data_IF_467662480272
#
_entry.id   IF_467662480272
#
_cell.length_a   1.000
_cell.length_b   1.000
_cell.length_c   1.000
_cell.angle_alpha   90.00
_cell.angle_beta   90.00
_cell.angle_gamma   90.00
#
_symmetry.space_group_name_H-M   'P 1'
#
loop_
_entity.id
_entity.type
_entity.pdbx_description
1 polymer ?
#
# COMPACT_ATOMS: atom_id res chain seq x y z
N UNK A 1 -2.36 -9.55 29.32
CA UNK A 1 -1.15 -9.03 28.74
C UNK A 1 -0.29 -10.75 28.31
N UNK A 2 0.10 -10.54 26.89
CA UNK A 2 0.61 -11.59 26.60
C UNK A 2 2.18 -11.26 26.98
N UNK A 3 2.81 -12.29 27.63
CA UNK A 3 4.25 -12.65 28.37
C UNK A 3 5.26 -13.57 27.07
N UNK A 4 5.82 -13.19 25.88
CA UNK A 4 6.21 -14.29 25.50
C UNK A 4 8.14 -14.00 25.88
N UNK A 5 8.52 -15.21 26.34
CA UNK A 5 10.25 -15.54 26.22
C UNK A 5 11.05 -14.95 25.44
N UNK A 6 10.54 -14.50 24.72
CA UNK A 6 11.41 -14.33 22.98
C UNK A 6 10.54 -13.07 22.17
N UNK A 7 9.97 -11.85 22.31
CA UNK A 7 8.96 -11.07 22.08
C UNK A 7 9.86 -10.79 20.73
N UNK A 8 9.25 -10.56 19.55
CA UNK A 8 9.58 -10.81 18.38
C UNK A 8 10.15 -8.52 18.16
N UNK A 9 9.41 -8.14 18.99
CA UNK A 9 10.00 -6.75 19.08
C UNK A 9 10.98 -6.40 20.69
N UNK A 10 11.67 -7.02 20.77
CA UNK A 10 13.02 -6.87 21.68
C UNK A 10 13.60 -5.90 21.12
N UNK A 11 13.88 -4.98 21.94
CA UNK A 11 14.96 -3.59 21.75
C UNK A 11 13.41 -2.55 20.67
N UNK A 12 12.45 -2.38 21.00
CA UNK A 12 11.58 -1.58 20.59
C UNK A 12 12.19 -0.19 21.05
N UNK A 13 11.83 1.02 20.94
CA UNK A 13 12.32 2.59 21.29
C UNK A 13 11.66 2.44 23.08
N UNK A 14 12.36 2.64 23.31
CA UNK A 14 12.30 3.37 25.15
C UNK A 14 12.38 4.50 25.58
N UNK A 15 12.50 4.73 26.82
CA UNK A 15 12.70 5.89 27.29
C UNK A 15 13.88 6.82 26.89
N UNK A 16 15.37 5.31 27.36
CA UNK A 16 16.47 5.99 26.39
C UNK A 16 16.51 6.50 25.12
N UNK A 17 15.78 5.49 24.08
CA UNK A 17 15.65 5.79 22.92
C UNK A 17 14.84 7.80 22.75
N UNK A 18 13.76 7.62 23.12
CA UNK A 18 13.49 8.93 23.42
C UNK A 18 14.35 9.99 24.20
N UNK A 19 15.21 9.86 25.11
CA UNK A 19 16.25 10.83 25.95
C UNK A 19 17.37 10.56 24.58
N UNK A 20 17.74 10.25 24.08
CA UNK A 20 18.52 10.08 22.32
C UNK A 20 17.99 11.13 21.52
N UNK A 21 16.87 10.79 21.31
CA UNK A 21 16.10 11.68 20.15
C UNK A 21 16.02 13.07 20.72
N UNK A 22 15.84 13.38 22.11
CA UNK A 22 15.62 14.93 22.85
C UNK A 22 17.08 15.69 22.65
N UNK A 23 17.88 14.93 22.89
CA UNK A 23 19.60 15.49 22.74
C UNK A 23 20.17 15.87 21.43
N UNK A 24 19.15 14.87 20.46
CA UNK A 24 19.61 15.09 18.64
C UNK A 24 19.08 16.55 18.60
N UNK A 25 17.97 16.46 18.69
CA UNK A 25 16.95 17.54 18.43
C UNK A 25 17.22 18.87 18.92
N UNK A 26 17.66 19.16 20.52
CA UNK A 26 18.74 19.91 21.45
C UNK A 26 19.87 20.41 20.64
N UNK A 27 20.75 19.29 19.94
CA UNK A 27 22.15 19.79 19.72
C UNK A 27 21.21 20.76 17.82
N UNK A 28 20.61 19.87 17.16
CA UNK A 28 20.12 20.77 15.73
C UNK A 28 19.29 21.70 15.91
N UNK A 29 18.77 22.25 17.13
CA UNK A 29 18.45 23.64 17.22
C UNK A 29 19.39 24.61 17.82
N UNK A 30 20.29 24.51 18.76
CA UNK A 30 20.92 25.08 19.36
C UNK A 30 22.27 25.35 18.13
N UNK A 31 22.80 24.20 17.27
CA UNK A 31 23.71 24.37 16.42
C UNK A 31 22.74 25.36 15.00
N UNK A 32 24.42 25.07 14.44
CA UNK A 32 24.16 25.44 12.81
C UNK A 32 24.05 24.16 11.85
N UNK A 33 23.03 23.63 12.01
CA UNK A 33 22.68 22.61 10.99
C UNK A 33 22.41 22.96 9.35
N UNK A 34 23.37 22.52 8.92
CA UNK A 34 23.06 22.85 7.31
C UNK A 34 21.52 21.78 6.96
N UNK A 35 20.65 22.18 6.12
CA UNK A 35 19.42 21.76 5.44
C UNK A 35 20.11 20.42 4.50
N UNK A 36 19.29 19.86 4.73
CA UNK A 36 19.47 18.15 4.02
C UNK A 36 18.64 18.74 3.00
N UNK A 37 19.09 18.46 1.55
CA UNK A 37 17.87 19.06 0.19
C UNK A 37 16.93 17.14 -0.02
N UNK A 38 15.80 17.49 -0.34
CA UNK A 38 15.09 16.52 -0.47
C UNK A 38 15.57 15.54 -1.65
N UNK A 39 16.27 16.24 -2.77
CA UNK A 39 16.94 14.61 -3.53
C UNK A 39 18.37 13.91 -2.70
N UNK A 40 18.75 14.81 -1.69
CA UNK A 40 20.27 13.76 -1.40
C UNK A 40 19.32 12.99 0.00
N UNK A 41 18.01 12.43 0.23
CA UNK A 41 17.34 11.48 0.86
C UNK A 41 16.10 10.44 -0.30
N UNK A 42 16.88 10.49 -1.77
CA UNK A 42 16.02 10.17 -2.95
C UNK A 42 16.83 8.22 -2.59
N UNK A 43 16.48 7.92 -2.26
CA UNK A 43 17.07 5.73 -2.53
C UNK A 43 17.12 5.41 -3.52
N UNK A 44 16.42 6.18 -4.82
CA UNK A 44 16.73 5.87 -6.05
C UNK A 44 17.84 6.31 -6.78
N UNK A 45 18.39 5.55 -8.03
CA UNK A 45 19.26 5.80 -8.41
C UNK A 45 18.57 6.74 -9.41
N UNK A 46 18.96 8.18 -9.78
CA UNK A 46 18.84 9.53 -11.02
C UNK A 46 18.25 8.53 -11.87
N UNK A 47 18.31 7.59 -12.85
CA UNK A 47 17.71 6.39 -13.46
C UNK A 47 16.12 6.43 -12.97
N UNK A 48 15.97 5.55 -12.02
CA UNK A 48 15.20 5.20 -11.40
C UNK A 48 14.10 5.88 -10.94
N UNK A 49 14.89 6.67 -10.72
CA UNK A 49 13.88 8.26 -9.87
C UNK A 49 12.97 8.76 -11.17
N UNK A 50 13.54 8.95 -12.15
CA UNK A 50 13.24 9.80 -13.71
C UNK A 50 12.33 8.04 -13.95
N UNK A 51 11.85 7.27 -14.08
CA UNK A 51 10.74 6.32 -14.00
C UNK A 51 9.89 6.21 -13.08
N UNK A 52 10.00 6.24 -11.96
CA UNK A 52 9.30 6.56 -10.90
C UNK A 52 8.14 7.22 -10.95
N UNK A 53 8.48 8.12 -10.75
CA UNK A 53 8.29 9.88 -10.64
C UNK A 53 7.83 10.64 -11.32
N UNK A 54 7.82 9.77 -12.72
CA UNK A 54 6.83 10.08 -13.87
C UNK A 54 5.45 10.35 -13.89
N UNK A 55 4.88 9.45 -12.78
CA UNK A 55 3.64 9.29 -12.72
C UNK A 55 2.81 9.85 -11.08
N UNK A 56 3.98 10.33 -10.64
CA UNK A 56 3.41 11.21 -9.12
C UNK A 56 2.64 12.24 -9.23
N UNK A 57 2.50 12.91 -10.73
CA UNK A 57 1.43 14.03 -10.52
C UNK A 57 0.44 13.08 -11.07
N UNK A 58 0.23 12.53 -11.87
CA UNK A 58 -0.68 11.79 -12.42
C UNK A 58 -1.86 11.18 -11.38
N UNK A 59 -3.43 11.46 -11.48
CA UNK A 59 -4.77 11.61 -10.74
C UNK A 59 -4.74 9.82 -10.75
N UNK A 60 -5.00 8.81 -9.61
CA UNK A 60 -4.84 7.92 -9.17
C UNK A 60 -6.50 7.85 -10.09
N UNK A 61 -6.16 6.57 -10.98
CA UNK A 61 -7.38 6.20 -12.19
C UNK A 61 -7.84 4.50 -11.51
N UNK A 62 -8.69 5.09 -11.18
CA UNK A 62 -9.80 3.47 -10.34
C UNK A 62 -9.73 3.11 -11.65
N UNK A 63 -9.41 1.33 -11.56
CA UNK A 63 -9.44 -0.01 -12.15
C UNK A 63 -11.22 -0.20 -12.36
N UNK A 64 -11.62 -0.09 -13.75
CA UNK A 64 -13.07 -0.39 -14.14
C UNK A 64 -13.53 -1.54 -13.53
N UNK A 65 -14.65 -1.97 -12.89
CA UNK A 65 -15.34 -3.11 -12.80
C UNK A 65 -16.31 -3.07 -13.68
N UNK A 66 -16.74 -4.27 -14.00
CA UNK A 66 -18.08 -4.38 -15.25
C UNK A 66 -18.91 -5.49 -13.87
N UNK A 67 -20.27 -5.27 -14.11
CA UNK A 67 -21.19 -6.42 -13.40
C UNK A 67 -21.81 -7.31 -14.42
N UNK A 68 -21.16 -8.97 -14.38
CA UNK A 68 -21.95 -9.74 -14.66
C UNK A 68 -23.76 -9.82 -14.15
N UNK A 69 -24.56 -9.10 -14.63
CA UNK A 69 -25.96 -9.48 -14.00
C UNK A 69 -26.56 -10.39 -14.44
N UNK A 70 -26.17 -11.51 -14.77
CA UNK A 70 -27.03 -12.90 -14.77
C UNK A 70 -26.55 -13.27 -13.50
N UNK A 71 -25.31 -13.26 -12.98
CA UNK A 71 -24.82 -13.65 -12.03
C UNK A 71 -25.10 -13.12 -10.38
N UNK A 72 -25.49 -11.69 -10.74
CA UNK A 72 -25.24 -10.60 -9.62
C UNK A 72 -26.73 -11.17 -8.87
N UNK A 73 -26.40 -11.31 -7.77
CA UNK A 73 -27.99 -11.61 -7.04
C UNK A 73 -28.09 -10.85 -5.74
N UNK A 74 -27.65 -9.31 -6.08
CA UNK A 74 -27.55 -8.24 -4.92
C UNK A 74 -27.55 -8.31 -3.60
N UNK A 75 -26.72 -9.37 -3.13
CA UNK A 75 -26.41 -10.10 -1.97
C UNK A 75 -26.08 -8.77 -1.22
N UNK A 76 -25.15 -7.70 -1.74
CA UNK A 76 -24.37 -6.67 -0.62
C UNK A 76 -23.02 -7.10 -0.50
N UNK A 77 -22.72 -8.07 -0.72
CA UNK A 77 -21.25 -8.77 -0.04
C UNK A 77 -19.90 -7.45 -0.27
N UNK A 78 -20.34 -6.76 -1.34
CA UNK A 78 -19.38 -6.11 -2.23
C UNK A 78 -19.04 -4.11 -1.39
N UNK A 79 -20.41 -4.33 -0.29
CA UNK A 79 -20.53 -3.05 -0.07
C UNK A 79 -20.02 -3.10 1.38
N UNK A 80 -20.35 -4.53 1.95
CA UNK A 80 -20.01 -5.46 3.09
C UNK A 80 -18.50 -5.13 3.54
N UNK A 81 -17.47 -5.49 2.40
CA UNK A 81 -15.99 -5.68 2.40
C UNK A 81 -15.15 -4.33 1.90
N UNK A 82 -16.40 -3.53 1.78
CA UNK A 82 -15.34 -2.45 1.03
C UNK A 82 -14.51 -1.69 2.48
N UNK A 83 -13.91 -1.50 2.35
CA UNK A 83 -12.92 -0.65 3.70
C UNK A 83 -12.62 1.37 3.53
N UNK A 84 -13.21 1.49 2.02
CA UNK A 84 -12.96 2.60 1.80
C UNK A 84 -14.64 3.16 1.66
N UNK A 85 -15.93 1.95 2.14
CA UNK A 85 -16.82 2.60 2.22
C UNK A 85 -17.52 2.87 0.41
N UNK A 86 -16.39 2.49 -0.68
CA UNK A 86 -16.99 2.87 -2.03
C UNK A 86 -17.83 2.08 -2.67
N UNK A 87 -18.57 1.90 -2.45
CA UNK A 87 -19.78 0.91 -3.29
C UNK A 87 -21.00 1.26 -2.58
N UNK A 88 -21.95 1.14 -3.41
CA UNK A 88 -23.44 1.35 -2.84
C UNK A 88 -24.45 0.08 -4.00
N UNK A 89 -25.66 0.23 -3.97
CA UNK A 89 -26.07 -0.82 -4.69
C UNK A 89 -27.53 -0.11 -5.50
N UNK A 90 -27.60 0.00 -6.66
CA UNK A 90 -28.64 1.10 -7.42
C UNK A 90 -28.68 0.06 -8.92
N UNK A 91 -29.54 -0.91 -9.38
CA UNK A 91 -29.91 -1.84 -8.50
C UNK A 91 -28.38 -2.85 -8.07
N UNK A 92 -28.22 -2.64 -9.01
CA UNK A 92 -26.51 -3.30 -8.95
C UNK A 92 -25.51 -2.60 -8.61
N UNK A 93 -24.22 -3.20 -8.54
CA UNK A 93 -23.06 -2.22 -7.65
C UNK A 93 -22.70 -1.51 -8.45
N UNK A 94 -22.45 0.29 -7.64
CA UNK A 94 -22.24 1.41 -8.62
C UNK A 94 -20.79 1.90 -7.42
N UNK A 95 -19.66 1.87 -8.24
CA UNK A 95 -18.20 1.87 -7.86
C UNK A 95 -18.14 3.50 -7.66
N UNK A 96 -17.55 4.43 -6.80
CA UNK A 96 -17.15 5.78 -6.62
C UNK A 96 -16.11 5.85 -6.35
N UNK A 97 -15.33 7.43 -7.10
CA UNK A 97 -13.83 7.85 -6.59
C UNK A 97 -13.03 7.64 -5.69
N UNK A 98 -13.40 7.45 -4.28
CA UNK A 98 -13.18 6.76 -3.12
C UNK A 98 -12.53 4.82 -3.20
N UNK A 99 -12.75 4.37 -4.50
CA UNK A 99 -12.36 3.32 -4.45
C UNK A 99 -11.19 3.24 -4.87
N UNK A 100 -9.86 2.65 -3.91
CA UNK A 100 -7.97 2.65 -4.03
C UNK A 100 -7.95 1.06 -4.71
N UNK A 101 -8.68 0.26 -5.09
CA UNK A 101 -8.64 -0.74 -5.70
C UNK A 101 -8.07 -1.66 -5.18
N UNK A 102 -8.38 -2.27 -3.77
CA UNK A 102 -8.15 -3.23 -3.17
C UNK A 102 -8.83 -4.09 -3.26
N UNK A 103 -9.66 -4.28 -4.54
CA UNK A 103 -10.48 -5.67 -5.05
C UNK A 103 -11.09 -6.86 -4.14
N UNK A 104 -11.18 -6.35 -2.81
CA UNK A 104 -12.13 -7.76 -2.23
C UNK A 104 -13.55 -7.51 -2.37
N UNK A 105 -14.37 -6.74 -3.22
CA UNK A 105 -15.69 -7.24 -3.84
C UNK A 105 -15.32 -8.46 -4.84
N UNK A 106 -14.19 -7.78 -5.71
CA UNK A 106 -13.53 -8.86 -6.82
C UNK A 106 -13.77 -10.48 -6.35
N UNK A 107 -12.77 -10.34 -5.14
CA UNK A 107 -12.39 -11.67 -4.43
C UNK A 107 -13.43 -12.38 -3.74
N UNK A 108 -14.07 -11.47 -2.72
CA UNK A 108 -15.39 -11.93 -2.07
C UNK A 108 -16.51 -11.97 -2.53
N UNK A 109 -16.67 -11.67 -4.06
CA UNK A 109 -18.30 -12.07 -4.67
C UNK A 109 -18.91 -13.41 -4.35
N UNK A 110 -19.51 -13.90 -3.62
CA UNK A 110 -19.69 -15.35 -4.00
C UNK A 110 -20.24 -15.69 -5.06
N UNK A 111 -20.79 -15.09 -6.19
CA UNK A 111 -20.99 -15.46 -7.62
C UNK A 111 -20.04 -15.25 -8.42
N UNK A 112 -19.15 -14.53 -7.84
CA UNK A 112 -18.20 -14.28 -8.80
C UNK A 112 -18.39 -12.96 -10.07
N UNK A 113 -19.23 -12.13 -9.74
CA UNK A 113 -20.26 -11.47 -10.90
C UNK A 113 -19.51 -9.73 -11.31
N UNK A 114 -18.15 -9.73 -10.53
CA UNK A 114 -17.45 -8.66 -10.45
C UNK A 114 -16.19 -8.88 -10.86
N UNK A 115 -16.16 -8.06 -12.43
CA UNK A 115 -14.95 -8.26 -13.74
C UNK A 115 -14.31 -7.23 -13.47
N UNK A 116 -13.03 -7.56 -13.01
CA UNK A 116 -12.29 -6.63 -13.71
C UNK A 116 -11.29 -6.93 -14.67
N UNK A 117 -10.74 -5.96 -15.56
CA UNK A 117 -9.97 -6.04 -17.14
C UNK A 117 -8.54 -6.40 -16.18
N UNK A 118 -8.06 -6.52 -15.20
CA UNK A 118 -6.93 -7.13 -14.52
C UNK A 118 -6.65 -8.22 -14.56
N UNK A 119 -5.45 -8.31 -16.11
CA UNK A 119 -4.84 -9.78 -16.34
C UNK A 119 -3.88 -9.90 -15.05
N UNK A 120 -4.41 -11.14 -14.15
CA UNK A 120 -3.11 -10.95 -13.01
C UNK A 120 -2.34 -11.77 -13.56
N UNK A 121 -1.67 -12.60 -14.49
CA UNK A 121 -0.56 -13.27 -15.12
C UNK A 121 0.41 -11.91 -15.54
N UNK A 122 -0.41 -10.91 -16.41
CA UNK A 122 0.58 -9.80 -16.40
C UNK A 122 0.73 -9.11 -15.26
N UNK A 123 0.02 -8.71 -14.20
CA UNK A 123 0.44 -7.89 -13.12
C UNK A 123 1.78 -8.84 -12.43
N UNK A 124 1.53 -10.24 -12.00
CA UNK A 124 2.30 -11.02 -11.02
C UNK A 124 3.58 -11.10 -11.83
N UNK A 125 3.56 -10.75 -13.08
CA UNK A 125 4.95 -10.99 -14.13
C UNK A 125 5.62 -9.36 -13.94
N UNK A 126 4.91 -8.31 -13.81
CA UNK A 126 5.35 -6.97 -13.80
C UNK A 126 6.25 -7.12 -12.22
N UNK A 127 5.28 -7.39 -11.02
CA UNK A 127 6.03 -7.51 -10.15
C UNK A 127 7.29 -8.14 -9.76
N UNK A 128 7.14 -9.52 -10.64
CA UNK A 128 8.54 -9.96 -10.34
C UNK A 128 9.59 -9.53 -11.09
N UNK A 129 9.38 -9.18 -12.04
CA UNK A 129 10.43 -8.30 -12.82
C UNK A 129 11.02 -6.88 -12.10
N UNK A 130 9.77 -6.21 -11.15
CA UNK A 130 10.24 -5.26 -10.56
C UNK A 130 10.76 -5.59 -9.25
N UNK A 131 10.29 -6.78 -8.67
CA UNK A 131 11.45 -7.25 -7.13
C UNK A 131 12.77 -7.74 -7.82
N UNK A 132 12.89 -8.14 -8.91
CA UNK A 132 14.14 -8.40 -9.54
C UNK A 132 15.04 -7.54 -9.59
N UNK A 133 14.44 -6.32 -10.33
CA UNK A 133 15.11 -5.51 -10.78
C UNK A 133 15.96 -4.27 -9.83
N UNK A 134 15.06 -3.73 -8.46
CA UNK A 134 15.42 -3.32 -7.36
C UNK A 134 15.72 -4.29 -6.48
N UNK A 135 16.22 -5.50 -6.67
CA UNK A 135 16.84 -6.79 -5.60
C UNK A 135 16.94 -6.41 -4.32
N UNK A 136 15.93 -6.05 -3.34
CA UNK A 136 15.72 -4.98 -2.14
C UNK A 136 15.77 -6.83 -1.71
N UNK A 137 16.80 -6.28 -0.82
CA UNK A 137 17.18 -7.23 0.42
C UNK A 137 15.81 -7.30 1.72
N UNK A 138 14.85 -8.00 1.64
CA UNK A 138 13.65 -7.78 2.62
C UNK A 138 14.88 -7.80 4.27
N UNK A 139 14.89 -6.42 4.74
CA UNK A 139 15.34 -6.37 6.03
C UNK A 139 15.43 -6.70 7.04
N UNK A 140 14.34 -7.66 7.36
CA UNK A 140 13.70 -8.63 7.98
C UNK A 140 12.78 -9.97 7.12
N UNK A 141 13.26 -11.33 7.56
CA UNK A 141 12.36 -12.45 6.89
C UNK A 141 11.37 -12.86 8.14
N UNK A 142 10.23 -12.42 8.23
CA UNK A 142 9.24 -12.68 9.17
C UNK A 142 8.85 -13.90 9.31
N UNK A 143 9.54 -14.16 7.89
CA UNK A 143 8.72 -16.40 7.85
C UNK A 143 10.03 -16.81 6.47
N UNK A 144 10.69 -17.45 7.57
CA UNK A 144 11.35 -18.63 7.57
C UNK A 144 11.15 -19.92 7.48
#
# INVERSE_FOLDING_TARGET
>A
MWTDESPVGQGHPDADDDRQIRELVNRLTQGNASPLYLDALDCLSAEDSGEVKKKLDEPWQNVPKTIDEEKCTQCGTCVQVCPAGAVALDPLPVFDVNCFDCFNCVRECPESAIVSPMNFEVLHDKIRKRAEKFNEKPPTQIFV
#
